data_IF_021061346478
#
_entry.id   IF_021061346478
#
_cell.length_a   1.000
_cell.length_b   1.000
_cell.length_c   1.000
_cell.angle_alpha   90.00
_cell.angle_beta   90.00
_cell.angle_gamma   90.00
#
_symmetry.space_group_name_H-M   'P 1'
#
loop_
_entity.id
_entity.type
_entity.pdbx_description
1 polymer ?
#
# COMPACT_ATOMS: atom_id res chain seq x y z
N UNK A 1 -5.48 3.97 -11.54
CA UNK A 1 -5.33 2.30 -10.76
C UNK A 1 -4.82 1.57 -11.87
N UNK A 2 -3.47 1.07 -11.23
CA UNK A 2 -2.24 0.25 -11.94
C UNK A 2 -3.00 -1.10 -11.44
N UNK A 3 -3.25 -2.36 -11.85
CA UNK A 3 -3.57 -3.81 -11.41
C UNK A 3 -3.37 -4.74 -12.07
N UNK A 4 -2.94 -5.96 -11.69
CA UNK A 4 -2.23 -6.91 -11.79
C UNK A 4 -3.19 -8.29 -11.55
N UNK A 5 -4.40 -8.22 -10.74
CA UNK A 5 -5.61 -9.15 -9.89
C UNK A 5 -5.79 -10.09 -11.50
N UNK A 6 -6.43 -9.19 -12.41
CA UNK A 6 -6.96 -9.85 -13.42
C UNK A 6 -5.96 -10.44 -14.20
N UNK A 7 -5.11 -10.65 -14.35
CA UNK A 7 -4.07 -11.05 -15.06
C UNK A 7 -3.19 -12.48 -14.49
N UNK A 8 -4.09 -13.13 -13.63
CA UNK A 8 -3.45 -14.26 -13.18
C UNK A 8 -2.22 -15.04 -13.54
N UNK A 9 -1.01 -14.89 -14.31
CA UNK A 9 -0.03 -15.36 -14.07
C UNK A 9 1.08 -14.47 -12.97
N UNK A 10 1.96 -15.43 -12.85
CA UNK A 10 3.24 -15.23 -11.24
C UNK A 10 3.41 -13.91 -11.79
N UNK A 11 3.85 -13.19 -10.33
CA UNK A 11 4.41 -13.80 -9.40
C UNK A 11 3.35 -14.43 -8.03
N UNK A 12 2.19 -14.35 -8.32
CA UNK A 12 1.17 -14.06 -7.00
C UNK A 12 0.90 -15.87 -6.52
N UNK A 13 0.59 -15.98 -5.56
CA UNK A 13 0.00 -17.65 -5.02
C UNK A 13 -1.76 -17.26 -5.23
N UNK A 14 -1.91 -18.70 -6.16
CA UNK A 14 -3.47 -18.71 -6.55
C UNK A 14 -4.21 -18.40 -5.24
N UNK A 15 -5.00 -17.58 -5.96
CA UNK A 15 -6.54 -17.31 -4.55
C UNK A 15 -7.89 -17.48 -5.69
N UNK A 16 -9.20 -17.94 -5.04
CA UNK A 16 -10.55 -18.07 -5.26
C UNK A 16 -10.70 -17.24 -6.20
N UNK A 17 -11.42 -17.51 -7.35
CA UNK A 17 -12.24 -16.74 -8.28
C UNK A 17 -13.22 -15.63 -7.13
N UNK A 18 -13.79 -16.02 -6.21
CA UNK A 18 -14.56 -15.49 -5.48
C UNK A 18 -13.48 -13.87 -4.65
N UNK A 19 -12.75 -14.26 -4.45
CA UNK A 19 -11.43 -14.02 -3.67
C UNK A 19 -11.00 -12.73 -4.70
N UNK A 20 -10.51 -13.19 -6.03
CA UNK A 20 -10.23 -11.96 -6.99
C UNK A 20 -11.44 -11.07 -7.34
N UNK A 21 -13.00 -11.81 -7.52
CA UNK A 21 -13.82 -10.64 -7.88
C UNK A 21 -14.11 -9.38 -6.33
N UNK A 22 -13.36 -9.88 -5.46
CA UNK A 22 -13.47 -8.96 -4.27
C UNK A 22 -12.65 -8.29 -4.56
N UNK A 23 -11.54 -8.55 -4.16
CA UNK A 23 -10.19 -7.74 -4.39
C UNK A 23 -10.15 -6.74 -5.60
N UNK A 24 -10.99 -7.23 -6.75
CA UNK A 24 -10.95 -6.40 -8.15
C UNK A 24 -12.15 -4.88 -7.63
N UNK A 25 -13.44 -5.56 -6.95
CA UNK A 25 -13.98 -4.16 -6.28
C UNK A 25 -13.67 -3.33 -5.54
N UNK A 26 -12.84 -4.12 -4.76
CA UNK A 26 -12.20 -3.11 -3.94
C UNK A 26 -11.16 -2.27 -4.57
N UNK A 27 -10.33 -2.55 -5.45
CA UNK A 27 -9.17 -1.57 -6.12
C UNK A 27 -10.14 -0.86 -7.14
N UNK A 28 -11.48 -1.07 -7.81
CA UNK A 28 -12.11 0.15 -8.44
C UNK A 28 -12.39 1.07 -7.54
N UNK A 29 -12.95 1.39 -6.14
CA UNK A 29 -12.64 2.23 -5.58
C UNK A 29 -11.89 2.82 -5.11
N UNK A 30 -10.64 3.05 -5.01
CA UNK A 30 -8.86 3.31 -4.80
C UNK A 30 -8.74 4.19 -5.00
N UNK A 31 -9.58 4.76 -6.27
CA UNK A 31 -9.50 6.46 -6.73
C UNK A 31 -9.44 7.55 -5.49
N UNK A 32 -10.82 7.50 -5.10
CA UNK A 32 -11.95 8.08 -4.05
C UNK A 32 -10.79 8.04 -2.65
N UNK A 33 -10.33 6.60 -2.36
CA UNK A 33 -9.56 6.46 -1.14
C UNK A 33 -7.78 6.95 -1.08
N UNK A 34 -6.96 6.70 -2.37
CA UNK A 34 -6.25 7.39 -2.66
C UNK A 34 -6.13 8.96 -2.22
N UNK A 35 -7.53 9.43 -2.97
CA UNK A 35 -7.36 11.25 -3.30
C UNK A 35 -7.39 11.89 -1.72
N UNK A 36 -8.67 11.28 -0.66
CA UNK A 36 -8.85 11.49 0.48
C UNK A 36 -7.77 11.42 1.52
N UNK A 37 -6.98 10.23 1.47
CA UNK A 37 -5.91 10.17 2.28
C UNK A 37 -4.52 10.99 1.35
N UNK A 38 -4.62 11.40 0.54
CA UNK A 38 -3.47 11.81 -0.61
C UNK A 38 -2.07 11.12 0.03
N UNK A 39 -2.15 10.16 -0.21
CA UNK A 39 -1.59 8.53 -0.72
C UNK A 39 -1.58 7.64 -1.43
N UNK A 40 -0.42 6.89 -1.49
CA UNK A 40 -0.39 5.86 -3.01
C UNK A 40 -0.86 4.58 -2.08
N UNK A 41 -2.12 3.82 -2.38
CA UNK A 41 -2.38 2.45 -2.28
C UNK A 41 -1.56 1.50 -2.82
N UNK A 42 -1.79 0.82 -1.95
CA UNK A 42 -0.68 -0.57 -2.55
C UNK A 42 -1.23 -1.98 -2.13
N UNK A 43 -1.98 -2.67 -3.03
CA UNK A 43 -1.89 -4.11 -2.55
C UNK A 43 -0.87 -4.68 -2.84
N UNK A 44 -0.20 -5.87 -1.82
CA UNK A 44 0.83 -6.87 -1.53
C UNK A 44 -0.37 -7.66 -1.06
N UNK A 45 0.20 -8.93 -2.12
CA UNK A 45 -0.46 -9.88 -1.98
C UNK A 45 0.76 -11.17 -1.78
N UNK A 46 0.46 -12.01 -1.35
CA UNK A 46 1.70 -13.33 -1.41
C UNK A 46 1.80 -13.45 -2.16
N UNK A 47 3.39 -13.62 -2.53
CA UNK A 47 3.97 -14.35 -3.93
C UNK A 47 4.25 -15.74 -4.09
N UNK A 48 4.85 -16.30 -5.27
CA UNK A 48 5.72 -18.04 -5.19
C UNK A 48 6.75 -17.60 -4.36
N UNK A 49 7.56 -16.96 -4.57
CA UNK A 49 9.09 -16.84 -3.63
C UNK A 49 9.27 -16.88 -2.48
N UNK A 50 7.91 -16.72 -1.73
CA UNK A 50 8.04 -16.88 0.08
C UNK A 50 7.67 -15.43 0.40
N UNK A 51 7.37 -14.42 -0.26
CA UNK A 51 7.35 -12.98 -0.28
C UNK A 51 6.02 -12.24 -1.14
N UNK A 52 6.04 -10.74 -0.65
CA UNK A 52 5.12 -10.68 -1.23
C UNK A 52 5.59 -9.28 -2.43
N UNK A 53 4.56 -9.31 -3.07
CA UNK A 53 4.47 -8.56 -4.54
C UNK A 53 3.42 -7.35 -5.07
N UNK A 54 3.31 -6.64 -5.45
CA UNK A 54 2.28 -5.44 -5.48
C UNK A 54 0.95 -6.03 -6.46
N UNK A 55 0.74 -6.19 -6.53
CA UNK A 55 -0.65 -6.35 -7.48
C UNK A 55 -1.74 -5.45 -7.69
N UNK A 56 -1.41 -4.04 -7.10
CA UNK A 56 -2.41 -3.79 -7.39
C UNK A 56 -1.63 -1.48 -6.91
N UNK A 57 -1.67 -0.71 -7.42
CA UNK A 57 -1.16 0.68 -6.87
C UNK A 57 -1.94 1.64 -7.59
N UNK A 58 -2.42 2.73 -6.41
CA UNK A 58 -3.39 3.73 -6.83
C UNK A 58 -2.45 5.24 -6.42
N UNK A 59 -2.31 6.19 -7.24
CA UNK A 59 -1.63 7.45 -6.94
C UNK A 59 -2.72 8.22 -7.01
N UNK A 60 -2.73 9.59 -5.62
CA UNK A 60 -3.39 10.09 -5.50
C UNK A 60 -3.45 11.60 -6.72
N UNK A 61 -4.48 11.85 -7.34
CA UNK A 61 -4.63 12.67 -8.32
C UNK A 61 -4.27 13.79 -7.83
N UNK A 62 -4.52 14.15 -6.45
CA UNK A 62 -4.67 15.74 -5.78
C UNK A 62 -3.77 15.93 -5.01
N UNK A 63 -2.30 15.26 -4.82
CA UNK A 63 -1.58 15.46 -3.96
C UNK A 63 -0.26 14.61 -4.80
N UNK A 64 0.94 14.82 -3.98
CA UNK A 64 1.95 14.26 -4.35
C UNK A 64 2.22 12.74 -4.55
N UNK A 65 3.22 11.64 -5.32
CA UNK A 65 2.92 10.27 -5.04
C UNK A 65 4.11 9.67 -4.29
N UNK A 66 4.44 8.86 -3.98
CA UNK A 66 5.17 8.17 -3.33
C UNK A 66 6.51 7.40 -4.83
N UNK A 67 5.57 7.20 -5.48
CA UNK A 67 6.39 6.20 -6.62
C UNK A 67 6.16 6.46 -7.77
N UNK A 68 6.91 6.85 -8.60
CA UNK A 68 6.59 7.89 -9.77
C UNK A 68 6.64 6.81 -10.88
N UNK A 69 7.49 5.37 -10.58
CA UNK A 69 7.86 4.60 -11.63
C UNK A 69 6.97 3.23 -11.19
N UNK A 70 6.18 2.19 -11.98
CA UNK A 70 5.40 1.34 -11.66
C UNK A 70 6.03 0.57 -10.96
N UNK A 71 5.28 0.33 -10.24
CA UNK A 71 5.39 -0.92 -9.23
C UNK A 71 4.80 -2.29 -9.34
N UNK A 72 4.01 -2.38 -10.31
CA UNK A 72 2.78 -3.19 -10.54
C UNK A 72 4.08 -4.65 -10.37
N UNK A 73 3.90 -5.87 -9.82
CA UNK A 73 4.64 -6.91 -9.81
C UNK A 73 6.40 -6.64 -8.82
N UNK A 74 6.38 -5.80 -8.63
CA UNK A 74 7.87 -5.72 -7.70
C UNK A 74 7.59 -6.67 -6.44
N UNK A 75 8.66 -7.21 -6.50
CA UNK A 75 8.79 -7.79 -5.22
C UNK A 75 9.31 -6.93 -3.51
N UNK A 76 8.72 -6.97 -2.74
CA UNK A 76 8.58 -6.32 -1.52
C UNK A 76 10.03 -6.90 -0.84
N UNK A 77 10.97 -5.42 -0.56
CA UNK A 77 12.09 -5.92 -0.16
C UNK A 77 12.33 -6.91 1.24
N UNK A 78 13.30 -7.83 1.09
CA UNK A 78 12.78 -8.62 2.46
C UNK A 78 13.29 -8.19 3.94
N UNK A 79 14.01 -6.85 3.68
CA UNK A 79 13.86 -6.28 5.37
C UNK A 79 12.37 -5.43 5.72
N UNK A 80 11.29 -5.55 4.92
CA UNK A 80 10.16 -5.38 5.01
C UNK A 80 8.89 -6.48 5.42
N UNK A 81 9.37 -7.35 4.55
CA UNK A 81 8.75 -9.07 4.63
C UNK A 81 8.48 -9.67 6.21
N UNK A 82 8.61 -9.34 7.01
CA UNK A 82 8.58 -9.63 8.31
C UNK A 82 7.24 -8.68 8.79
N UNK A 83 7.47 -7.25 8.63
CA UNK A 83 6.10 -6.24 9.23
C UNK A 83 5.00 -6.98 7.80
N UNK A 84 4.63 -6.92 6.54
CA UNK A 84 3.71 -7.59 6.38
C UNK A 84 3.55 -8.81 6.64
N UNK A 85 4.26 -9.56 7.16
CA UNK A 85 3.91 -11.10 8.14
C UNK A 85 3.54 -10.91 9.10
N UNK A 86 3.37 -9.82 9.90
CA UNK A 86 3.04 -9.61 11.36
C UNK A 86 1.56 -9.25 11.11
N UNK A 87 1.37 -8.51 9.98
CA UNK A 87 0.06 -7.85 9.58
C UNK A 87 -0.67 -9.24 9.34
N UNK A 88 -0.54 -9.54 8.49
CA UNK A 88 -1.14 -11.11 7.86
C UNK A 88 -1.63 -11.82 9.09
N UNK A 89 -0.09 -12.23 9.80
CA UNK A 89 -0.76 -13.17 10.60
C UNK A 89 -1.50 -12.43 11.66
N UNK A 90 -1.54 -11.45 12.43
CA UNK A 90 -2.32 -10.85 13.27
C UNK A 90 -3.80 -10.25 13.17
N UNK A 91 -3.70 -10.00 11.70
CA UNK A 91 -5.14 -9.45 11.00
C UNK A 91 -5.62 -8.28 11.71
N UNK A 92 -4.49 -7.39 12.55
CA UNK A 92 -4.22 -6.24 13.24
C UNK A 92 -3.56 -4.79 11.83
N UNK A 93 -3.54 -3.62 12.46
CA UNK A 93 -3.26 -2.72 11.67
C UNK A 93 -2.19 -1.94 12.00
N UNK A 94 -1.27 -1.85 11.17
CA UNK A 94 0.49 -1.49 11.74
C UNK A 94 0.76 -0.09 11.39
N UNK A 95 0.55 0.82 12.21
CA UNK A 95 1.20 2.37 11.76
C UNK A 95 2.75 2.31 11.58
N UNK A 96 3.06 2.42 10.93
CA UNK A 96 4.50 2.61 10.59
C UNK A 96 5.21 4.31 10.11
N UNK A 97 5.04 5.15 11.34
CA UNK A 97 5.13 6.86 10.97
C UNK A 97 5.97 7.25 10.21
N UNK A 98 6.77 6.39 10.19
CA UNK A 98 8.13 7.15 9.50
C UNK A 98 9.01 6.18 8.85
N UNK A 99 9.24 6.35 7.31
CA UNK A 99 10.48 5.25 6.88
C UNK A 99 10.57 5.51 5.72
N UNK A 100 12.04 4.45 5.10
CA UNK A 100 12.82 5.75 3.80
C UNK A 100 12.27 4.28 3.04
N UNK A 101 11.50 4.67 1.78
CA UNK A 101 11.52 3.51 0.63
C UNK A 101 12.51 3.40 -0.36
N UNK A 102 12.83 4.73 -0.79
CA UNK A 102 14.25 4.37 -2.09
C UNK A 102 15.00 5.76 -1.40
N UNK A 103 15.57 5.54 -0.37
CA UNK A 103 16.61 6.56 -0.26
C UNK A 103 16.88 8.07 -0.22
N UNK A 104 16.43 8.88 -0.63
CA UNK A 104 15.57 9.92 -0.60
C UNK A 104 13.97 10.60 -0.20
N UNK A 105 13.07 9.65 -0.28
CA UNK A 105 11.78 10.32 0.17
C UNK A 105 11.27 9.71 1.67
N UNK A 106 11.24 10.41 2.10
CA UNK A 106 10.33 10.00 4.22
C UNK A 106 8.92 9.92 3.88
N UNK A 107 8.62 8.58 4.05
CA UNK A 107 7.01 8.16 4.02
C UNK A 107 6.75 7.35 5.40
N UNK A 108 5.08 7.75 5.73
CA UNK A 108 4.91 6.98 6.46
C UNK A 108 4.08 6.22 6.12
N UNK A 109 3.60 5.69 6.37
CA UNK A 109 2.78 4.40 6.25
C UNK A 109 1.71 3.79 7.14
N UNK A 110 0.71 3.42 6.45
CA UNK A 110 -0.23 2.60 7.87
C UNK A 110 -0.43 1.32 6.87
N UNK A 111 -0.36 -0.07 7.20
CA UNK A 111 -0.72 -1.46 6.79
C UNK A 111 -2.07 -2.12 7.33
N UNK A 112 -2.80 -2.30 6.44
CA UNK A 112 -4.13 -2.75 7.01
C UNK A 112 -4.77 -4.38 6.58
N UNK A 113 -4.63 -5.40 7.01
CA UNK A 113 -4.51 -7.01 6.23
C UNK A 113 -5.84 -6.54 5.74
N UNK A 114 -6.25 -7.37 4.23
CA UNK A 114 -7.32 -7.21 4.26
C UNK A 114 -8.06 -8.85 4.15
N UNK A 115 -9.42 -8.81 4.62
CA UNK A 115 -10.02 -10.19 5.05
C UNK A 115 -10.44 -10.72 4.17
N UNK A 116 -10.61 -12.40 3.83
CA UNK A 116 -11.74 -12.86 2.96
C UNK A 116 -12.17 -14.04 3.46
N UNK A 117 -13.36 -14.24 4.09
CA UNK A 117 -13.68 -15.13 4.70
C UNK A 117 -13.05 -15.71 5.90
N UNK A 118 -12.94 -14.75 6.96
CA UNK A 118 -12.49 -14.64 7.97
C UNK A 118 -10.74 -15.03 8.03
N UNK A 119 -9.96 -14.94 6.63
CA UNK A 119 -8.51 -14.86 6.69
C UNK A 119 -7.92 -13.25 5.97
N UNK A 120 -6.72 -13.32 6.32
CA UNK A 120 -6.39 -12.33 5.52
C UNK A 120 -5.10 -12.74 4.45
N UNK A 121 -6.12 -12.22 3.76
CA UNK A 121 -5.32 -12.67 2.06
C UNK A 121 -3.99 -11.29 1.32
N UNK A 122 -4.25 -10.75 2.29
CA UNK A 122 -3.28 -9.25 1.25
C UNK A 122 -3.29 -7.86 2.54
N UNK A 123 -2.07 -7.53 2.29
CA UNK A 123 -2.07 -6.11 2.62
C UNK A 123 -2.34 -4.70 2.13
N UNK A 124 -3.28 -4.20 2.44
CA UNK A 124 -2.89 -2.83 1.45
C UNK A 124 -2.39 -1.74 2.55
N UNK A 125 -1.32 -1.42 1.46
CA UNK A 125 -0.36 0.01 2.08
C UNK A 125 -0.85 0.89 1.98
N UNK A 126 -0.81 2.12 2.42
CA UNK A 126 -1.36 3.49 2.39
C UNK A 126 0.25 4.33 2.88
N UNK A 127 0.65 4.54 1.85
CA UNK A 127 1.76 5.32 1.57
C UNK A 127 1.87 7.04 1.59
N UNK A 128 2.25 8.05 2.20
CA UNK A 128 2.16 9.49 2.08
C UNK A 128 3.52 9.95 1.81
N UNK A 129 3.22 10.50 1.17
CA UNK A 129 5.02 11.04 1.00
C UNK A 129 5.11 12.86 2.04
N UNK A 130 5.53 12.64 3.21
CA UNK A 130 6.08 13.48 3.95
C UNK A 130 6.93 14.70 4.06
N UNK A 131 7.85 14.35 2.86
CA UNK A 131 8.93 15.62 2.50
C UNK A 131 8.32 16.81 1.76
N UNK A 132 7.24 16.27 0.54
CA UNK A 132 6.62 16.99 0.21
C UNK A 132 5.53 17.84 0.76
N UNK A 133 5.09 17.11 2.09
CA UNK A 133 3.98 18.38 3.08
C UNK A 133 4.40 19.32 3.58
N UNK A 134 5.97 18.89 4.20
CA UNK A 134 6.94 19.49 4.92
C UNK A 134 7.50 20.84 4.64
N UNK A 135 7.72 20.21 3.18
CA UNK A 135 8.14 21.40 2.26
C UNK A 135 6.94 22.71 1.33
N UNK A 136 6.34 22.19 1.55
CA UNK A 136 5.12 23.18 0.75
C UNK A 136 4.58 23.76 2.14
N UNK A 137 3.81 23.19 2.81
CA UNK A 137 3.19 23.75 3.93
C UNK A 137 4.46 24.84 5.44
N UNK A 138 5.44 24.00 5.44
CA UNK A 138 6.60 25.28 5.81
C UNK A 138 5.64 25.77 7.13
N UNK A 139 6.64 25.38 8.29
CA UNK A 139 5.87 26.37 9.58
C UNK A 139 5.63 26.14 10.49
N UNK A 140 5.42 26.48 11.85
CA UNK A 140 5.11 25.72 13.21
C UNK A 140 3.43 25.55 12.83
N UNK A 141 2.86 26.52 12.58
CA UNK A 141 1.13 26.40 12.33
C UNK A 141 0.90 25.00 11.61
N UNK A 142 1.52 24.56 10.80
CA UNK A 142 1.06 23.55 10.09
C UNK A 142 1.51 22.46 10.43
N UNK A 143 2.59 22.25 11.32
CA UNK A 143 2.51 20.83 12.83
C UNK A 143 1.53 20.78 13.37
N UNK A 144 0.69 22.17 13.82
CA UNK A 144 -0.09 22.17 14.52
C UNK A 144 -1.83 21.47 14.36
N UNK A 145 -1.57 21.91 13.11
CA UNK A 145 -2.99 21.69 11.83
C UNK A 145 -2.53 20.05 11.68
N UNK A 146 -1.57 19.44 11.56
CA UNK A 146 -1.30 17.93 11.10
C UNK A 146 -0.88 16.47 12.11
N UNK A 147 -0.80 17.46 13.48
CA UNK A 147 -0.64 16.57 14.39
C UNK A 147 -1.37 16.25 15.28
N UNK A 148 -2.67 15.31 14.48
CA UNK A 148 -3.66 14.83 15.38
C UNK A 148 -3.75 13.41 15.71
#
# INVERSE_FOLDING_TARGET
>A
VSNAIREFNAPFLPVSVSCTEQLNRLVGDWQILSDLSQGDLLLWMPNRFGGFSCAAHCRPATGPTVHLDDVIGLELPSTRQALLEEVMHTGGIIENPVHRWTGMNTVSEVLVPIHFEGRSVGVLGVETNLAFHVGEIGGEGWFQGVAF
#
